data_IF_453557979849
#
_entry.id   IF_453557979849
#
_cell.length_a   1.000
_cell.length_b   1.000
_cell.length_c   1.000
_cell.angle_alpha   90.00
_cell.angle_beta   90.00
_cell.angle_gamma   90.00
#
_symmetry.space_group_name_H-M   'P 1'
#
loop_
_entity.id
_entity.type
_entity.pdbx_description
1 polymer ?
#
# COMPACT_ATOMS: atom_id res chain seq x y z
N UNK A 1 -1.80 -1.32 -14.25
CA UNK A 1 -0.66 -0.68 -14.85
C UNK A 1 -0.25 -0.52 -13.67
N UNK A 2 1.21 0.57 -13.87
CA UNK A 2 1.75 0.80 -11.68
C UNK A 2 1.09 2.07 -12.31
N UNK A 3 0.18 2.45 -10.97
CA UNK A 3 -0.65 3.70 -10.44
C UNK A 3 0.36 4.68 -10.37
N UNK A 4 1.52 4.57 -9.52
CA UNK A 4 2.55 5.77 -9.36
C UNK A 4 3.39 6.02 -10.65
N UNK A 5 3.19 7.22 -11.31
CA UNK A 5 4.07 7.63 -11.90
C UNK A 5 5.94 7.71 -11.64
N UNK A 6 6.82 7.61 -12.23
CA UNK A 6 7.84 7.69 -12.05
C UNK A 6 8.56 8.74 -11.82
N UNK A 7 8.18 9.76 -11.99
CA UNK A 7 8.19 11.38 -11.53
C UNK A 7 7.68 11.41 -10.15
N UNK A 8 6.74 10.49 -9.87
CA UNK A 8 6.08 10.62 -8.22
C UNK A 8 6.94 9.63 -7.40
N UNK A 9 7.67 8.36 -7.99
CA UNK A 9 7.99 8.01 -7.26
C UNK A 9 9.28 8.43 -6.75
N UNK A 10 9.99 9.37 -7.81
CA UNK A 10 11.02 10.07 -7.50
C UNK A 10 11.05 11.10 -6.09
N UNK A 11 9.95 11.91 -6.49
CA UNK A 11 9.29 12.61 -4.75
C UNK A 11 8.80 12.17 -3.70
N UNK A 12 8.42 10.89 -3.75
CA UNK A 12 8.01 9.85 -2.54
C UNK A 12 9.50 9.14 -1.97
N UNK A 13 10.09 9.01 -2.69
CA UNK A 13 11.43 7.93 -2.08
C UNK A 13 12.03 9.55 -1.41
N UNK A 14 12.35 10.40 -1.76
CA UNK A 14 12.97 11.65 -1.73
C UNK A 14 12.62 12.29 -0.01
N UNK A 15 11.15 12.09 -0.36
CA UNK A 15 9.90 12.66 1.18
C UNK A 15 10.31 11.36 2.42
N UNK A 16 9.97 10.15 1.70
CA UNK A 16 9.80 9.53 2.67
C UNK A 16 11.59 9.10 3.41
N UNK A 17 12.47 9.21 2.66
CA UNK A 17 13.96 8.93 2.73
C UNK A 17 13.79 9.89 3.91
N UNK A 18 13.34 11.29 4.11
CA UNK A 18 13.65 12.69 4.75
C UNK A 18 12.96 12.48 6.41
N UNK A 19 11.63 12.05 5.94
CA UNK A 19 10.22 12.67 6.83
C UNK A 19 9.65 11.03 7.58
N UNK A 20 10.11 10.04 6.95
CA UNK A 20 9.88 8.53 8.06
C UNK A 20 10.82 8.26 9.05
N UNK A 21 10.41 8.34 10.34
CA UNK A 21 11.35 8.08 10.93
C UNK A 21 11.35 6.48 11.90
N UNK A 22 9.93 6.14 11.56
CA UNK A 22 9.89 4.73 12.11
C UNK A 22 9.10 4.04 11.38
N UNK A 23 9.21 2.79 11.18
CA UNK A 23 8.12 1.37 10.44
C UNK A 23 6.60 1.70 10.64
N UNK A 24 6.34 2.02 9.35
CA UNK A 24 5.15 2.28 9.00
C UNK A 24 4.60 1.26 8.67
N UNK A 25 3.28 0.11 9.10
CA UNK A 25 1.99 -0.59 8.81
C UNK A 25 1.05 -0.30 8.28
N UNK A 26 0.88 -0.72 6.92
CA UNK A 26 -0.32 -0.16 6.19
C UNK A 26 -1.12 -1.22 6.16
N UNK A 27 -2.78 -1.47 6.81
CA UNK A 27 -2.88 -2.67 6.71
C UNK A 27 -4.64 -1.94 6.04
N UNK A 28 -4.46 -2.90 5.09
CA UNK A 28 -5.54 -3.12 3.87
C UNK A 28 -6.57 -3.97 3.79
N UNK A 29 -7.85 -3.76 3.70
CA UNK A 29 -8.83 -4.42 4.01
C UNK A 29 -9.50 -4.71 2.37
N UNK A 30 -9.81 -5.39 2.23
CA UNK A 30 -10.68 -5.77 0.71
C UNK A 30 -11.29 -6.88 0.77
N UNK A 31 -12.16 -7.43 -0.39
CA UNK A 31 -13.26 -7.97 -0.88
C UNK A 31 -12.89 -8.38 -2.14
N UNK A 32 -13.55 -9.53 -2.46
CA UNK A 32 -13.69 -10.16 -3.75
C UNK A 32 -14.76 -9.52 -4.70
N UNK A 33 -16.12 -9.86 -3.56
CA UNK A 33 -17.08 -9.15 -4.64
C UNK A 33 -17.50 -7.61 -3.85
N UNK A 34 -18.61 -6.40 -4.49
CA UNK A 34 -18.71 -5.17 -4.13
C UNK A 34 -18.15 -4.72 -3.55
N UNK A 35 -16.92 -4.64 -4.13
CA UNK A 35 -15.49 -3.30 -4.20
C UNK A 35 -14.65 -2.95 -5.32
N UNK A 36 -15.52 -1.91 -6.02
CA UNK A 36 -15.20 -1.30 -7.13
C UNK A 36 -13.62 -1.19 -6.83
N UNK A 37 -12.67 -0.17 -5.83
CA UNK A 37 -11.41 -0.36 -5.76
C UNK A 37 -10.61 -0.77 -4.96
N UNK A 38 -10.89 -2.02 -4.11
CA UNK A 38 -10.26 -2.99 -3.42
C UNK A 38 -8.72 -3.64 -4.25
N UNK A 39 -8.77 -3.81 -5.50
CA UNK A 39 -7.46 -3.90 -6.68
C UNK A 39 -6.67 -2.33 -6.42
N UNK A 40 -7.62 -1.47 -6.96
CA UNK A 40 -6.53 -0.45 -7.59
C UNK A 40 -5.93 0.15 -5.72
N UNK A 41 -6.39 0.44 -4.75
CA UNK A 41 -6.09 0.53 -3.32
C UNK A 41 -4.77 -0.52 -3.14
N UNK A 42 -5.06 -1.64 -3.22
CA UNK A 42 -4.50 -2.46 -2.91
C UNK A 42 -2.79 -2.55 -4.07
N UNK A 43 -2.87 -2.46 -4.89
CA UNK A 43 -2.06 -2.30 -5.77
C UNK A 43 -0.96 -0.95 -5.70
N UNK A 44 -1.99 0.04 -4.93
CA UNK A 44 -1.02 1.14 -4.87
C UNK A 44 -0.12 1.35 -3.26
N UNK A 45 -0.97 0.47 -2.84
CA UNK A 45 -0.45 0.77 -1.04
C UNK A 45 0.96 -0.52 -1.40
N UNK A 46 0.76 -1.60 -2.13
CA UNK A 46 2.03 -2.56 -2.53
C UNK A 46 2.61 -1.66 -3.05
N UNK A 47 2.72 -0.92 -4.08
CA UNK A 47 3.61 0.22 -4.79
C UNK A 47 4.33 1.38 -3.97
N UNK A 48 3.66 1.86 -2.81
CA UNK A 48 4.33 2.28 -1.99
C UNK A 48 4.92 1.76 -0.81
N UNK A 49 4.90 0.49 -0.20
CA UNK A 49 5.65 -0.69 0.06
C UNK A 49 7.00 -0.56 -0.65
N UNK A 50 6.97 -0.29 -1.55
CA UNK A 50 8.09 -0.70 -2.74
C UNK A 50 9.12 0.49 -3.06
N UNK A 51 8.81 1.84 -2.43
CA UNK A 51 9.77 2.67 -2.74
C UNK A 51 9.87 2.61 -1.09
N UNK A 52 10.13 2.36 0.14
CA UNK A 52 11.18 2.35 1.36
C UNK A 52 10.98 1.00 1.99
N UNK A 53 11.87 0.58 2.47
CA UNK A 53 11.89 -0.58 3.23
C UNK A 53 10.58 -0.13 4.92
N UNK A 54 10.85 0.71 5.29
CA UNK A 54 10.03 1.39 6.25
C UNK A 54 8.62 0.98 5.84
N UNK A 55 8.22 0.75 4.66
CA UNK A 55 6.86 0.36 4.47
C UNK A 55 6.53 -0.46 4.51
N UNK A 56 5.48 -1.42 5.37
CA UNK A 56 5.26 -2.45 5.20
C UNK A 56 3.37 -3.02 4.90
N UNK A 57 2.95 -3.27 4.21
CA UNK A 57 1.76 -3.48 3.60
C UNK A 57 0.71 -4.93 3.68
N UNK A 58 -0.12 -4.82 5.15
CA UNK A 58 -0.41 -6.56 4.94
C UNK A 58 -2.11 -6.27 4.49
N UNK A 59 -2.59 -7.25 4.05
CA UNK A 59 -3.73 -7.00 2.97
C UNK A 59 -4.63 -7.89 3.68
N UNK A 60 -5.38 -7.71 4.21
CA UNK A 60 -7.11 -8.27 4.82
C UNK A 60 -8.30 -8.57 4.13
N UNK A 61 -8.62 -9.82 3.55
CA UNK A 61 -9.96 -10.18 3.30
C UNK A 61 -10.91 -10.13 4.18
N UNK A 62 -12.07 -9.29 3.98
CA UNK A 62 -12.80 -8.94 4.78
C UNK A 62 -13.87 -10.65 5.51
N UNK A 63 -13.67 -11.15 4.15
CA UNK A 63 -14.82 -12.69 4.31
C UNK A 63 -14.06 -13.35 4.98
N UNK A 64 -12.56 -13.63 4.39
CA UNK A 64 -11.51 -14.83 4.38
C UNK A 64 -10.82 -15.06 5.46
N UNK A 65 -11.16 -13.30 6.46
CA UNK A 65 -9.67 -13.45 7.50
C UNK A 65 -10.48 -12.70 8.70
N UNK A 66 -11.67 -13.55 8.60
CA UNK A 66 -12.89 -13.15 9.75
C UNK A 66 -12.15 -13.02 11.73
N UNK A 67 -11.78 -14.07 11.38
CA UNK A 67 -10.83 -14.75 12.91
C UNK A 67 -9.94 -14.59 12.83
N UNK A 68 -8.94 -13.44 12.25
CA UNK A 68 -7.39 -13.22 12.93
C UNK A 68 -7.33 -11.91 13.53
#
# INVERSE_FOLDING_TARGET
MPLIKDRDKKILKTRFGRSLVNPVRLLVFTQEHECEYCAEVRMLAEELASLDERIRVEVYDFQSDRDL
#
